data_IF_075689877726
#
_entry.id   IF_075689877726
#
_cell.length_a   1.000
_cell.length_b   1.000
_cell.length_c   1.000
_cell.angle_alpha   90.00
_cell.angle_beta   90.00
_cell.angle_gamma   90.00
#
_symmetry.space_group_name_H-M   'P 1'
#
loop_
_entity.id
_entity.type
_entity.pdbx_description
1 polymer ?
#
# COMPACT_ATOMS: atom_id res chain seq x y z
N UNK A 1 -39.71 -54.67 -35.33
CA UNK A 1 -40.06 -54.53 -36.92
C UNK A 1 -38.63 -55.95 -37.67
N UNK A 2 -38.40 -56.41 -36.65
CA UNK A 2 -36.93 -57.36 -36.76
C UNK A 2 -38.16 -58.49 -37.13
N UNK A 3 -39.10 -58.92 -37.56
CA UNK A 3 -40.13 -59.98 -37.34
C UNK A 3 -40.46 -60.29 -39.25
N UNK A 4 -40.43 -59.10 -39.83
CA UNK A 4 -40.59 -59.61 -41.29
C UNK A 4 -39.28 -59.74 -41.73
N UNK A 5 -38.29 -59.78 -41.92
CA UNK A 5 -36.77 -59.65 -42.43
C UNK A 5 -36.69 -60.80 -42.76
N UNK A 6 -37.01 -61.51 -41.47
CA UNK A 6 -36.96 -63.22 -41.34
C UNK A 6 -37.89 -64.16 -41.90
N UNK A 7 -38.88 -63.06 -42.64
CA UNK A 7 -39.78 -63.77 -42.91
C UNK A 7 -39.99 -63.88 -44.41
N UNK A 8 -38.44 -63.67 -45.25
CA UNK A 8 -38.32 -63.55 -46.54
C UNK A 8 -38.04 -65.00 -47.02
N UNK A 9 -37.35 -65.60 -46.69
CA UNK A 9 -37.48 -67.28 -46.67
C UNK A 9 -38.78 -67.96 -46.61
N UNK A 10 -40.13 -67.33 -46.54
CA UNK A 10 -41.49 -68.67 -46.16
C UNK A 10 -42.40 -67.86 -46.83
N UNK A 11 -42.46 -67.52 -47.87
CA UNK A 11 -43.33 -66.45 -48.70
C UNK A 11 -43.37 -67.61 -49.58
N UNK A 12 -44.39 -67.97 -49.52
CA UNK A 12 -45.07 -69.25 -50.59
C UNK A 12 -45.75 -68.55 -51.84
N UNK A 13 -45.35 -68.65 -53.11
CA UNK A 13 -46.08 -68.17 -53.88
C UNK A 13 -46.93 -68.73 -55.30
N UNK A 14 -48.09 -68.61 -55.21
CA UNK A 14 -48.99 -69.36 -56.07
C UNK A 14 -48.55 -69.71 -57.32
N UNK A 15 -48.91 -70.86 -57.54
CA UNK A 15 -48.30 -71.59 -59.11
C UNK A 15 -49.34 -71.74 -60.02
N UNK A 16 -49.18 -71.52 -61.38
CA UNK A 16 -50.00 -71.41 -62.50
C UNK A 16 -49.37 -72.40 -62.96
N UNK A 17 -49.97 -72.75 -64.11
CA UNK A 17 -49.35 -74.21 -64.77
C UNK A 17 -47.87 -74.44 -65.10
N UNK A 18 -47.24 -73.39 -65.44
CA UNK A 18 -46.16 -73.28 -65.91
C UNK A 18 -45.26 -72.34 -64.94
N UNK A 19 -45.28 -72.38 -63.27
CA UNK A 19 -44.36 -71.93 -62.74
C UNK A 19 -45.19 -70.57 -61.72
N UNK A 20 -44.78 -69.90 -60.92
CA UNK A 20 -44.94 -68.84 -60.04
C UNK A 20 -45.70 -67.69 -61.10
N UNK A 21 -46.79 -66.95 -60.02
CA UNK A 21 -47.27 -66.19 -61.15
C UNK A 21 -46.61 -65.01 -60.73
N UNK A 22 -46.39 -64.49 -62.13
CA UNK A 22 -45.13 -63.21 -62.21
C UNK A 22 -45.75 -62.05 -61.37
N UNK A 23 -47.00 -62.13 -61.88
CA UNK A 23 -47.76 -60.75 -60.87
C UNK A 23 -47.76 -60.68 -59.13
N UNK A 24 -48.04 -61.95 -58.81
CA UNK A 24 -47.40 -61.95 -57.29
C UNK A 24 -46.04 -61.95 -56.71
N UNK A 25 -45.03 -62.07 -57.32
CA UNK A 25 -43.58 -61.83 -57.65
C UNK A 25 -43.08 -60.69 -57.70
N UNK A 26 -43.78 -59.71 -58.73
CA UNK A 26 -43.49 -58.64 -58.81
C UNK A 26 -43.92 -57.65 -57.50
N UNK A 27 -44.77 -57.76 -57.25
CA UNK A 27 -45.83 -56.81 -56.37
C UNK A 27 -44.70 -57.42 -55.02
N UNK A 28 -44.36 -58.33 -55.05
CA UNK A 28 -43.84 -58.75 -53.83
C UNK A 28 -42.26 -58.36 -53.65
N UNK A 29 -41.86 -58.35 -54.93
CA UNK A 29 -40.30 -57.57 -54.97
C UNK A 29 -40.35 -56.25 -54.76
N UNK A 30 -41.30 -55.47 -55.58
CA UNK A 30 -41.82 -54.06 -54.92
C UNK A 30 -41.94 -53.65 -53.46
N UNK A 31 -43.04 -54.67 -52.77
CA UNK A 31 -42.49 -54.39 -51.27
C UNK A 31 -41.31 -54.36 -50.52
N UNK A 32 -40.47 -55.19 -51.38
CA UNK A 32 -39.39 -55.61 -50.49
C UNK A 32 -38.43 -54.52 -50.85
N UNK A 33 -38.62 -54.08 -52.28
CA UNK A 33 -37.63 -53.19 -52.21
C UNK A 33 -37.97 -51.55 -51.58
N UNK A 34 -39.43 -51.34 -51.41
CA UNK A 34 -40.12 -50.28 -50.61
C UNK A 34 -39.61 -49.84 -49.40
N UNK A 35 -39.27 -51.57 -49.00
CA UNK A 35 -38.98 -51.59 -47.11
C UNK A 35 -37.52 -51.56 -47.09
N UNK A 36 -36.88 -51.92 -48.50
CA UNK A 36 -35.39 -51.86 -47.86
C UNK A 36 -35.36 -50.39 -48.27
N UNK A 37 -35.53 -49.86 -49.32
CA UNK A 37 -35.05 -48.22 -49.59
C UNK A 37 -35.92 -47.37 -48.14
N UNK A 38 -36.71 -47.55 -47.29
CA UNK A 38 -37.09 -47.02 -46.35
C UNK A 38 -36.07 -47.51 -45.12
N UNK A 39 -35.65 -48.90 -45.13
CA UNK A 39 -34.60 -49.16 -44.06
C UNK A 39 -33.18 -48.58 -44.51
N UNK A 40 -32.57 -47.99 -45.09
CA UNK A 40 -31.79 -47.26 -45.75
C UNK A 40 -31.46 -46.31 -45.52
N UNK A 41 -33.32 -45.51 -45.50
CA UNK A 41 -33.15 -43.94 -45.35
C UNK A 41 -33.21 -43.71 -44.36
N UNK A 42 -34.11 -44.67 -42.83
CA UNK A 42 -33.77 -45.40 -41.16
C UNK A 42 -32.62 -45.20 -41.05
N UNK A 43 -31.60 -45.55 -41.89
CA UNK A 43 -30.18 -45.87 -41.33
C UNK A 43 -29.18 -44.79 -41.77
N UNK A 44 -29.37 -43.95 -42.73
CA UNK A 44 -28.65 -42.78 -43.18
C UNK A 44 -29.56 -41.32 -42.25
N UNK A 45 -30.49 -42.00 -41.48
CA UNK A 45 -30.75 -40.69 -40.67
C UNK A 45 -30.36 -40.94 -39.07
N UNK A 46 -30.15 -41.72 -39.00
CA UNK A 46 -29.80 -42.51 -37.76
C UNK A 46 -28.22 -42.20 -37.67
N UNK A 47 -27.42 -42.49 -38.80
CA UNK A 47 -26.09 -42.36 -38.85
C UNK A 47 -25.91 -40.48 -38.67
N UNK A 48 -26.60 -40.00 -39.38
CA UNK A 48 -26.49 -38.51 -39.19
C UNK A 48 -26.70 -37.94 -37.95
N UNK A 49 -27.83 -38.35 -37.43
CA UNK A 49 -28.06 -38.09 -36.45
C UNK A 49 -26.74 -38.15 -35.37
N UNK A 50 -26.45 -39.84 -34.87
CA UNK A 50 -25.23 -40.06 -34.24
C UNK A 50 -24.27 -39.03 -34.21
N UNK A 51 -23.70 -38.98 -36.16
CA UNK A 51 -22.54 -37.81 -35.99
C UNK A 51 -22.78 -36.51 -35.41
N UNK A 52 -24.08 -36.52 -35.14
CA UNK A 52 -24.78 -34.86 -34.74
C UNK A 52 -24.29 -34.73 -33.30
N UNK A 53 -24.86 -36.18 -32.67
CA UNK A 53 -24.70 -35.85 -31.22
C UNK A 53 -23.29 -36.39 -30.93
N UNK A 54 -22.53 -37.56 -31.29
CA UNK A 54 -20.98 -37.19 -31.49
C UNK A 54 -20.13 -35.86 -31.17
N UNK A 55 -20.36 -35.12 -31.97
CA UNK A 55 -20.06 -33.56 -32.73
C UNK A 55 -20.53 -33.00 -31.17
N UNK A 56 -21.43 -32.71 -30.56
CA UNK A 56 -22.05 -32.15 -29.75
C UNK A 56 -21.40 -32.57 -28.68
N UNK A 57 -21.36 -33.63 -28.01
CA UNK A 57 -20.52 -34.31 -27.06
C UNK A 57 -18.85 -34.18 -27.13
N UNK A 58 -18.54 -33.87 -28.02
CA UNK A 58 -17.33 -33.45 -28.31
C UNK A 58 -16.95 -31.79 -27.84
N UNK A 59 -17.74 -31.12 -28.35
CA UNK A 59 -17.83 -29.30 -27.97
C UNK A 59 -17.95 -29.30 -26.85
N UNK A 60 -19.19 -29.95 -25.65
CA UNK A 60 -19.20 -30.11 -24.24
C UNK A 60 -17.60 -30.59 -23.67
N UNK A 61 -17.22 -31.85 -24.02
CA UNK A 61 -16.01 -31.95 -23.78
C UNK A 61 -14.93 -31.06 -23.77
N UNK A 62 -14.64 -30.19 -24.81
CA UNK A 62 -13.70 -29.24 -25.03
C UNK A 62 -14.37 -28.17 -23.98
N UNK A 63 -15.56 -27.43 -23.50
CA UNK A 63 -15.72 -26.86 -23.24
C UNK A 63 -15.66 -27.57 -21.42
N UNK A 64 -15.61 -28.36 -21.18
CA UNK A 64 -15.63 -28.99 -19.90
C UNK A 64 -14.42 -28.72 -19.05
N UNK A 65 -13.15 -29.24 -20.20
CA UNK A 65 -12.06 -28.62 -19.87
C UNK A 65 -11.50 -27.45 -19.46
N UNK A 66 -11.80 -26.57 -20.78
CA UNK A 66 -11.85 -24.93 -20.59
C UNK A 66 -12.39 -24.61 -18.66
N UNK A 67 -13.44 -25.20 -18.78
CA UNK A 67 -13.92 -24.41 -17.44
C UNK A 67 -13.11 -25.07 -16.39
N UNK A 68 -12.75 -26.63 -16.70
CA UNK A 68 -11.87 -26.99 -15.61
C UNK A 68 -10.44 -26.08 -15.30
N UNK A 69 -10.50 -25.87 -16.34
CA UNK A 69 -8.56 -25.09 -16.54
C UNK A 69 -9.09 -23.96 -16.02
N UNK A 70 -10.09 -23.16 -15.91
CA UNK A 70 -10.65 -21.77 -15.97
C UNK A 70 -10.77 -21.66 -14.42
N UNK A 71 -11.44 -22.26 -13.75
CA UNK A 71 -11.59 -23.23 -12.30
C UNK A 71 -10.27 -23.00 -11.44
N UNK A 72 -9.49 -24.06 -12.20
CA UNK A 72 -7.95 -24.09 -11.55
C UNK A 72 -7.16 -22.75 -11.64
N UNK A 73 -6.99 -22.25 -12.10
CA UNK A 73 -6.70 -20.86 -12.49
C UNK A 73 -6.82 -19.99 -11.29
N UNK A 74 -8.51 -19.60 -11.11
CA UNK A 74 -8.96 -18.84 -10.38
C UNK A 74 -8.60 -19.21 -9.04
N UNK A 75 -8.64 -20.49 -8.59
CA UNK A 75 -8.54 -20.87 -7.45
C UNK A 75 -6.79 -20.68 -7.18
N UNK A 76 -6.26 -20.90 -8.35
CA UNK A 76 -4.71 -20.32 -7.76
C UNK A 76 -4.26 -18.61 -7.72
N UNK A 77 -5.02 -18.43 -8.30
CA UNK A 77 -5.08 -16.57 -8.30
C UNK A 77 -6.01 -16.17 -6.77
N UNK A 78 -6.86 -16.44 -6.54
CA UNK A 78 -7.29 -16.27 -5.30
C UNK A 78 -6.27 -16.69 -3.84
N UNK A 79 -5.44 -17.91 -4.36
CA UNK A 79 -4.27 -18.07 -3.18
C UNK A 79 -3.39 -17.45 -2.95
N UNK A 80 -3.00 -16.97 -4.62
CA UNK A 80 -1.42 -15.84 -4.65
C UNK A 80 -2.28 -14.78 -4.30
N UNK A 81 -3.21 -14.34 -4.45
CA UNK A 81 -3.67 -12.83 -4.06
C UNK A 81 -3.95 -12.79 -2.84
N UNK A 82 -4.55 -14.12 -2.13
CA UNK A 82 -4.87 -13.86 -0.40
C UNK A 82 -3.20 -14.55 0.52
N UNK A 83 -2.22 -14.41 -0.19
CA UNK A 83 -1.25 -14.68 -0.23
C UNK A 83 -0.51 -13.04 0.23
N UNK A 84 -0.17 -12.59 -1.05
CA UNK A 84 0.51 -10.89 -1.24
C UNK A 84 -0.33 -10.03 -0.76
N UNK A 85 -1.68 -10.08 -0.07
CA UNK A 85 -2.74 -9.65 0.73
C UNK A 85 -1.94 -9.39 2.08
N UNK A 86 -1.80 -11.03 2.31
CA UNK A 86 -1.33 -11.42 3.53
C UNK A 86 -0.09 -11.07 3.99
N UNK A 87 1.28 -10.80 2.85
CA UNK A 87 2.32 -10.78 2.97
C UNK A 87 2.41 -8.98 3.18
N UNK A 88 1.88 -8.12 1.94
CA UNK A 88 1.74 -6.85 2.30
C UNK A 88 1.09 -5.82 3.60
N UNK A 89 -0.23 -6.85 4.35
CA UNK A 89 -0.33 -6.64 5.69
C UNK A 89 0.66 -6.77 6.48
N UNK A 90 1.21 -7.35 6.92
CA UNK A 90 2.34 -7.82 7.58
C UNK A 90 3.48 -6.90 7.24
N UNK A 91 4.00 -6.38 6.21
CA UNK A 91 4.68 -5.33 6.08
C UNK A 91 4.73 -3.75 6.59
N UNK A 92 3.42 -3.84 6.33
CA UNK A 92 2.31 -2.38 6.74
C UNK A 92 2.12 -2.11 8.27
N UNK A 93 2.24 -3.24 8.99
CA UNK A 93 1.97 -3.75 10.35
C UNK A 93 3.32 -2.99 11.02
N UNK A 94 4.33 -3.84 10.38
CA UNK A 94 5.82 -3.64 10.66
C UNK A 94 6.52 -2.42 10.03
N UNK A 95 6.04 -1.82 9.43
CA UNK A 95 6.40 -0.54 9.25
C UNK A 95 5.46 0.81 10.32
N UNK A 96 4.48 0.41 10.44
CA UNK A 96 3.69 1.33 11.38
C UNK A 96 4.18 1.05 12.79
N UNK A 97 4.89 -0.14 13.04
CA UNK A 97 5.61 -0.64 14.03
C UNK A 97 6.44 0.29 14.39
N UNK A 98 7.84 0.39 13.30
CA UNK A 98 9.23 1.24 12.86
C UNK A 98 9.18 2.61 13.32
N UNK A 99 7.53 3.01 12.48
CA UNK A 99 7.39 4.70 12.57
C UNK A 99 6.73 5.19 14.09
N UNK A 100 6.34 4.31 14.70
CA UNK A 100 5.60 4.66 15.89
C UNK A 100 7.38 4.73 16.91
N UNK A 101 7.42 3.62 16.72
CA UNK A 101 9.17 3.56 17.51
C UNK A 101 9.95 4.71 17.38
N UNK A 102 10.05 5.13 16.53
CA UNK A 102 10.97 6.50 15.79
C UNK A 102 10.11 7.73 16.39
N UNK A 103 9.03 7.63 16.22
CA UNK A 103 8.10 9.04 16.51
C UNK A 103 8.38 9.06 18.60
N UNK A 104 8.39 7.97 18.95
CA UNK A 104 8.39 7.92 20.62
C UNK A 104 9.83 8.43 20.73
N UNK A 105 10.73 7.26 20.29
CA UNK A 105 12.35 7.94 20.24
C UNK A 105 12.25 9.56 20.26
N UNK A 106 12.20 10.07 18.79
CA UNK A 106 12.45 11.16 18.65
C UNK A 106 11.64 12.55 20.11
N UNK A 107 10.63 11.64 20.39
CA UNK A 107 9.71 12.72 21.34
C UNK A 107 10.67 12.61 22.65
N UNK A 108 10.83 11.48 23.24
CA UNK A 108 12.04 10.90 24.35
C UNK A 108 12.90 12.22 24.10
N UNK A 109 13.55 12.06 22.76
CA UNK A 109 14.91 13.21 22.82
C UNK A 109 14.55 14.23 23.09
N UNK A 110 13.86 14.87 22.33
CA UNK A 110 13.45 16.75 22.81
C UNK A 110 13.06 16.62 23.47
N UNK A 111 12.19 15.87 24.52
CA UNK A 111 11.80 16.20 25.84
C UNK A 111 13.38 16.35 26.76
N UNK A 112 13.93 14.96 26.84
CA UNK A 112 15.43 15.75 27.06
C UNK A 112 16.19 16.12 26.83
N UNK A 113 15.95 16.70 25.44
CA UNK A 113 17.14 18.44 25.44
C UNK A 113 16.20 19.62 26.16
N UNK A 114 14.83 19.28 25.98
CA UNK A 114 13.99 20.38 26.64
C UNK A 114 14.23 20.28 28.35
N UNK A 115 14.69 19.54 28.73
CA UNK A 115 15.06 19.49 30.43
C UNK A 115 16.08 19.84 30.77
N UNK A 116 17.09 19.38 29.53
CA UNK A 116 18.59 19.39 29.99
C UNK A 116 18.40 21.37 29.88
N UNK A 117 18.12 21.66 28.65
CA UNK A 117 18.02 23.15 28.40
C UNK A 117 17.59 24.06 29.36
N UNK A 118 16.19 23.34 29.98
CA UNK A 118 15.39 23.93 31.53
C UNK A 118 16.28 24.18 32.12
N UNK A 119 16.84 23.23 32.96
CA UNK A 119 17.78 22.92 34.13
C UNK A 119 19.39 23.78 34.03
N UNK A 120 19.55 23.92 32.60
CA UNK A 120 21.09 25.00 32.43
C UNK A 120 19.92 26.12 32.65
N UNK A 121 19.22 27.31 32.16
CA UNK A 121 18.69 28.15 31.95
C UNK A 121 18.55 28.02 33.74
N UNK A 122 18.06 27.84 34.73
CA UNK A 122 17.74 27.79 36.00
C UNK A 122 18.91 27.92 36.65
N UNK A 123 20.09 27.17 36.40
CA UNK A 123 21.59 27.16 37.12
C UNK A 123 21.85 28.83 36.79
N UNK A 124 21.71 29.68 35.25
CA UNK A 124 22.10 30.66 35.00
C UNK A 124 21.68 31.69 35.23
N UNK A 125 19.79 31.51 35.87
CA UNK A 125 19.71 32.43 36.63
C UNK A 125 20.26 32.72 38.29
N UNK A 126 20.23 31.14 38.77
CA UNK A 126 21.00 31.68 40.23
C UNK A 126 22.44 31.77 40.30
N UNK A 127 22.98 31.52 39.27
CA UNK A 127 24.72 32.38 39.41
C UNK A 127 24.32 33.93 38.62
N UNK A 128 22.97 34.66 37.95
CA UNK A 128 22.72 35.95 37.90
C UNK A 128 22.38 36.68 39.14
N UNK A 129 21.28 36.15 39.94
CA UNK A 129 21.12 36.57 41.02
C UNK A 129 21.94 36.35 42.17
N UNK A 130 22.87 35.81 41.94
CA UNK A 130 23.98 35.52 43.00
C UNK A 130 25.24 37.08 42.64
N UNK A 131 25.28 37.13 41.55
CA UNK A 131 26.27 38.52 41.12
C UNK A 131 25.57 39.80 41.69
N UNK A 132 24.05 39.74 40.93
CA UNK A 132 23.68 41.14 41.11
C UNK A 132 23.19 41.38 42.84
N UNK A 133 23.31 40.06 43.89
CA UNK A 133 23.29 40.31 45.28
C UNK A 133 24.88 40.84 45.42
N UNK A 134 25.86 40.60 44.83
CA UNK A 134 27.20 40.79 45.23
C UNK A 134 27.44 42.54 44.64
N UNK A 135 26.98 43.03 43.43
CA UNK A 135 27.06 44.04 42.60
C UNK A 135 26.52 45.29 44.03
N UNK A 136 25.13 44.87 44.59
CA UNK A 136 24.06 45.62 45.55
C UNK A 136 24.63 45.64 46.42
N UNK A 137 25.35 44.62 47.33
CA UNK A 137 26.03 44.23 48.39
C UNK A 137 27.54 45.54 48.58
N UNK A 138 28.24 45.40 47.60
CA UNK A 138 29.27 46.31 47.42
C UNK A 138 28.83 47.30 47.16
N UNK A 139 27.96 48.13 46.33
CA UNK A 139 27.37 49.29 46.13
C UNK A 139 26.79 49.77 47.30
N UNK A 140 26.10 49.46 48.49
CA UNK A 140 25.30 49.16 49.79
C UNK A 140 26.79 49.88 50.81
N UNK A 141 27.66 48.74 50.75
CA UNK A 141 29.35 49.12 51.15
C UNK A 141 29.96 50.23 50.71
N UNK A 142 29.57 50.51 49.38
CA UNK A 142 30.64 51.64 49.63
C UNK A 142 29.71 53.21 49.87
N UNK A 143 27.98 52.85 49.88
CA UNK A 143 27.46 54.51 49.97
C UNK A 143 27.49 54.68 51.45
N UNK A 144 27.47 53.49 52.07
CA UNK A 144 27.82 53.16 53.36
C UNK A 144 29.07 53.93 54.00
N UNK A 145 30.35 53.30 53.32
CA UNK A 145 31.76 54.05 53.64
C UNK A 145 31.67 55.47 53.20
N UNK A 146 30.88 56.50 52.32
CA UNK A 146 30.13 57.28 51.87
C UNK A 146 30.03 58.23 53.30
N UNK A 147 28.57 57.66 53.33
CA UNK A 147 27.99 58.42 54.50
C UNK A 147 28.52 58.51 56.08
N UNK A 148 29.28 57.46 56.27
CA UNK A 148 30.05 57.35 57.64
C UNK A 148 31.34 58.05 57.41
N UNK A 149 32.15 58.83 56.46
CA UNK A 149 33.02 60.00 56.08
C UNK A 149 34.01 58.81 56.46
N UNK A 150 34.24 57.79 56.25
CA UNK A 150 35.31 57.15 55.70
C UNK A 150 35.77 56.93 54.56
N UNK A 151 35.65 57.93 53.78
CA UNK A 151 36.27 58.54 52.36
C UNK A 151 37.68 57.17 52.71
N UNK A 152 37.84 56.53 52.15
CA UNK A 152 39.24 55.63 52.09
C UNK A 152 40.13 56.97 50.97
N UNK A 153 41.48 56.87 51.82
CA UNK A 153 42.64 58.04 50.69
C UNK A 153 42.59 57.40 48.97
N UNK A 154 42.17 56.66 48.51
CA UNK A 154 42.18 55.98 46.90
C UNK A 154 41.30 56.47 46.33
N UNK A 155 39.51 57.11 47.04
CA UNK A 155 38.70 57.77 46.30
C UNK A 155 38.47 59.20 46.28
N UNK A 156 39.78 59.19 47.81
CA UNK A 156 40.49 61.29 47.31
C UNK A 156 41.03 61.61 46.40
N UNK A 157 42.21 60.66 46.01
CA UNK A 157 43.09 60.30 44.44
C UNK A 157 42.42 60.40 43.78
N UNK A 158 41.48 59.23 43.18
CA UNK A 158 40.53 59.57 42.06
C UNK A 158 39.83 61.01 41.64
N UNK A 159 39.26 61.76 42.76
CA UNK A 159 38.68 62.72 42.52
C UNK A 159 39.44 63.68 42.24
N UNK A 160 40.58 64.02 43.08
CA UNK A 160 41.44 64.72 42.50
C UNK A 160 42.37 64.47 41.20
N UNK A 161 42.35 63.27 40.90
CA UNK A 161 43.01 63.35 39.30
C UNK A 161 41.65 63.47 38.28
N UNK A 162 40.68 63.43 38.83
CA UNK A 162 39.72 63.62 37.70
C UNK A 162 39.42 65.44 37.89
N UNK A 163 39.61 66.18 39.13
CA UNK A 163 39.83 67.32 38.61
C UNK A 163 40.66 68.07 38.42
N UNK A 164 41.80 67.61 38.62
CA UNK A 164 43.18 68.00 37.53
C UNK A 164 43.25 67.27 36.24
N UNK A 165 42.30 66.71 35.69
CA UNK A 165 42.15 66.34 34.46
C UNK A 165 41.13 67.45 33.85
N UNK A 166 40.49 68.12 34.56
CA UNK A 166 39.08 68.79 34.00
C UNK A 166 39.94 70.41 34.14
N UNK A 167 40.65 70.75 34.76
CA UNK A 167 41.39 72.15 34.90
C UNK A 167 42.84 72.19 33.42
N UNK A 168 42.82 70.73 33.55
CA UNK A 168 44.14 70.64 32.00
C UNK A 168 43.27 71.69 30.46
N UNK A 169 42.18 70.43 30.82
CA UNK A 169 41.56 70.97 29.36
C UNK A 169 40.46 71.75 29.52
N UNK A 170 40.28 72.47 30.30
CA UNK A 170 39.54 74.05 30.13
C UNK A 170 40.62 74.93 29.72
N UNK A 171 41.95 75.11 30.42
CA UNK A 171 43.17 75.68 29.72
C UNK A 171 43.39 75.88 28.34
N UNK A 172 42.99 74.10 27.82
CA UNK A 172 43.21 73.99 26.55
C UNK A 172 42.18 74.41 25.71
N UNK A 173 41.19 74.71 25.85
CA UNK A 173 39.66 75.19 25.23
C UNK A 173 40.09 76.79 25.12
N UNK A 174 40.13 77.52 26.13
CA UNK A 174 40.57 78.96 25.63
C UNK A 174 41.66 79.18 25.11
N UNK A 175 43.10 78.25 24.87
CA UNK A 175 43.95 78.67 24.10
C UNK A 175 43.75 78.34 22.80
N UNK A 176 42.49 77.40 22.74
CA UNK A 176 41.83 77.13 21.22
C UNK A 176 40.97 78.15 20.61
N UNK A 177 40.39 78.88 21.43
CA UNK A 177 39.70 79.96 21.24
C UNK A 177 40.15 81.10 20.82
N UNK A 178 41.46 81.75 21.46
CA UNK A 178 42.50 82.66 21.18
C UNK A 178 43.26 82.59 19.74
N UNK A 179 43.30 81.13 19.53
CA UNK A 179 43.54 81.16 18.18
C UNK A 179 42.66 81.51 16.74
N UNK A 180 41.40 81.47 17.16
CA UNK A 180 40.25 81.22 16.33
C UNK A 180 39.61 82.84 15.87
N UNK A 181 40.01 83.35 17.13
CA UNK A 181 39.78 84.93 16.87
C UNK A 181 41.13 85.79 15.73
#
# INVERSE_FOLDING_TARGET
MSDEITNIGLKEFTTEKNGYSQTEVKNYIKVLEEKFTQQEKIQAELKSQLEEIEKEISEYKSIEKELRESVSFFKDLEKETIRKTKDKISAMIQEAEDKSQNIIDLAEEEAKSTRDTLLFLKEQREILLVRLKIIIDSQEGMLNDFISGKVSDELQKSLAEVAAFKAQNEIKIDSILEKLL
#
